data_IF_604687886696
#
_entry.id   IF_604687886696
#
_cell.length_a   1.000
_cell.length_b   1.000
_cell.length_c   1.000
_cell.angle_alpha   90.00
_cell.angle_beta   90.00
_cell.angle_gamma   90.00
#
_symmetry.space_group_name_H-M   'P 1'
#
loop_
_entity.id
_entity.type
_entity.pdbx_description
1 polymer ?
#
# COMPACT_ATOMS: atom_id res chain seq x y z
N UNK A 1 -45.22 69.52 -1.04
CA UNK A 1 -46.24 69.91 -1.50
C UNK A 1 -46.71 68.06 -1.56
N UNK A 2 -47.85 67.37 -1.29
CA UNK A 2 -49.24 67.07 -1.65
C UNK A 2 -48.67 65.90 -2.38
N UNK A 3 -49.31 64.34 -2.67
CA UNK A 3 -50.32 64.37 -1.82
C UNK A 3 -50.38 62.83 -1.96
N UNK A 4 -51.18 61.87 -0.90
CA UNK A 4 -51.33 60.33 -0.90
C UNK A 4 -52.41 60.40 -1.61
N UNK A 5 -52.97 59.07 -2.44
CA UNK A 5 -53.80 58.24 -2.73
C UNK A 5 -53.59 57.05 -2.09
N UNK A 6 -54.26 56.19 -1.29
CA UNK A 6 -54.91 55.06 -0.83
C UNK A 6 -56.08 54.98 -1.84
N UNK A 7 -55.36 53.26 -2.42
CA UNK A 7 -56.76 52.61 -3.30
C UNK A 7 -56.90 51.92 -2.13
N UNK A 8 -58.05 51.04 -2.12
CA UNK A 8 -58.85 50.07 -1.65
C UNK A 8 -58.90 49.24 -2.58
N UNK A 9 -58.57 47.48 -2.57
CA UNK A 9 -59.55 46.70 -3.23
C UNK A 9 -59.82 45.15 -2.22
N UNK A 10 -61.06 45.19 -2.53
CA UNK A 10 -61.94 44.76 -1.90
C UNK A 10 -61.22 42.70 -2.06
N UNK A 11 -61.24 41.94 -0.73
CA UNK A 11 -61.11 40.34 -1.19
C UNK A 11 -62.87 40.07 -1.60
N UNK A 12 -62.62 39.45 -2.58
CA UNK A 12 -63.79 38.59 -2.93
C UNK A 12 -63.49 36.70 -2.65
N UNK A 13 -63.44 36.33 -1.52
CA UNK A 13 -63.61 35.03 -1.41
C UNK A 13 -64.39 33.82 -2.55
N UNK A 14 -63.46 33.03 -2.95
CA UNK A 14 -64.09 31.88 -3.86
C UNK A 14 -63.41 31.23 -3.29
N UNK A 15 -64.44 30.00 -2.62
CA UNK A 15 -64.72 28.70 -1.97
C UNK A 15 -64.07 28.07 -2.80
N UNK A 16 -63.09 27.09 -2.96
CA UNK A 16 -63.24 26.08 -4.19
C UNK A 16 -63.01 25.05 -3.62
N UNK A 17 -63.96 23.90 -3.29
CA UNK A 17 -63.60 22.26 -2.83
C UNK A 17 -62.47 21.65 -3.40
N UNK A 18 -61.59 21.17 -3.08
CA UNK A 18 -60.32 20.55 -4.09
C UNK A 18 -60.45 19.23 -2.71
N UNK A 19 -60.44 18.17 -3.53
CA UNK A 19 -60.44 16.73 -3.25
C UNK A 19 -59.13 16.55 -2.43
N UNK A 20 -59.33 15.54 -1.65
CA UNK A 20 -58.25 14.92 -0.57
C UNK A 20 -57.31 14.07 -1.65
N UNK A 21 -55.94 14.56 -1.42
CA UNK A 21 -54.81 13.74 -2.48
C UNK A 21 -54.95 12.51 -1.37
N UNK A 22 -55.01 11.13 -2.12
CA UNK A 22 -54.25 10.15 -1.23
C UNK A 22 -53.03 10.23 -1.19
N UNK A 23 -52.57 10.69 0.14
CA UNK A 23 -50.73 10.52 0.33
C UNK A 23 -50.59 9.24 0.08
N UNK A 24 -49.82 9.00 -0.61
CA UNK A 24 -48.61 7.90 -1.22
C UNK A 24 -47.85 7.80 -0.04
N UNK A 25 -47.80 7.07 0.91
CA UNK A 25 -46.54 6.85 1.71
C UNK A 25 -45.83 6.19 1.33
N UNK A 26 -44.74 6.69 0.69
CA UNK A 26 -43.27 5.95 0.34
C UNK A 26 -43.38 4.75 1.41
N UNK A 27 -43.12 3.30 0.94
CA UNK A 27 -42.53 2.12 1.28
C UNK A 27 -40.96 2.49 1.95
N UNK A 28 -40.64 3.28 3.04
CA UNK A 28 -39.38 3.20 3.81
C UNK A 28 -38.79 1.59 3.57
N UNK A 29 -37.82 2.11 2.76
CA UNK A 29 -36.68 0.86 2.02
C UNK A 29 -35.55 0.92 3.48
N UNK A 30 -36.23 -0.07 4.11
CA UNK A 30 -35.02 -0.57 5.39
C UNK A 30 -33.84 -0.87 4.61
N UNK A 31 -32.74 0.55 4.65
CA UNK A 31 -31.61 0.07 4.70
C UNK A 31 -31.24 -1.02 5.94
N UNK A 32 -30.63 -2.05 5.09
CA UNK A 32 -30.05 -3.02 5.88
C UNK A 32 -29.18 -2.52 6.42
N UNK A 33 -28.91 -2.19 7.57
CA UNK A 33 -27.94 -2.08 8.68
C UNK A 33 -26.94 -3.23 8.54
N UNK A 34 -26.06 -2.79 7.47
CA UNK A 34 -24.20 -3.78 7.65
C UNK A 34 -23.92 -3.71 8.65
N UNK A 35 -24.05 -4.58 9.55
CA UNK A 35 -23.45 -4.41 10.92
C UNK A 35 -22.01 -4.47 10.67
N UNK A 36 -21.32 -3.56 11.54
CA UNK A 36 -20.22 -3.43 11.32
C UNK A 36 -19.63 -4.69 11.72
N UNK A 37 -18.41 -5.29 10.88
CA UNK A 37 -17.63 -6.31 11.39
C UNK A 37 -17.58 -6.97 12.82
N UNK A 38 -17.88 -8.06 13.03
CA UNK A 38 -17.81 -8.26 14.97
C UNK A 38 -16.33 -9.12 14.56
N UNK A 39 -15.54 -8.22 14.88
CA UNK A 39 -13.56 -8.05 15.26
C UNK A 39 -14.10 -9.07 16.25
N UNK A 40 -14.24 -10.43 16.40
CA UNK A 40 -14.30 -11.25 17.72
C UNK A 40 -12.94 -11.06 18.28
N UNK A 41 -13.10 -11.26 19.66
CA UNK A 41 -11.96 -11.59 20.52
C UNK A 41 -11.47 -12.93 19.61
N UNK A 42 -10.12 -13.24 19.40
CA UNK A 42 -9.38 -14.62 18.71
C UNK A 42 -9.60 -15.45 17.70
N UNK A 43 -8.67 -16.26 17.18
CA UNK A 43 -8.77 -16.77 15.70
C UNK A 43 -8.31 -16.07 14.45
N UNK A 44 -7.58 -16.62 13.74
CA UNK A 44 -6.86 -16.06 12.39
C UNK A 44 -7.93 -15.77 11.57
N UNK A 45 -7.24 -14.29 10.43
CA UNK A 45 -8.69 -13.72 10.02
C UNK A 45 -8.92 -15.15 8.45
N UNK A 46 -10.13 -15.65 8.24
CA UNK A 46 -10.16 -16.72 6.81
C UNK A 46 -10.53 -15.86 5.95
N UNK A 47 -10.58 -16.00 4.44
CA UNK A 47 -10.75 -15.46 3.46
C UNK A 47 -11.00 -16.26 2.07
N UNK A 48 -11.67 -16.10 1.48
CA UNK A 48 -12.20 -16.58 0.36
C UNK A 48 -12.18 -15.58 -1.15
N UNK A 49 -11.32 -16.23 -2.40
CA UNK A 49 -11.52 -15.28 -3.37
C UNK A 49 -12.55 -15.01 -3.75
N UNK A 50 -13.13 -13.39 -4.40
CA UNK A 50 -13.75 -13.08 -5.47
C UNK A 50 -13.76 -12.69 -6.79
N UNK A 51 -13.86 -13.77 -7.31
CA UNK A 51 -14.10 -13.80 -8.30
C UNK A 51 -14.56 -13.18 -9.49
N UNK A 52 -15.41 -12.75 -9.40
CA UNK A 52 -16.18 -11.00 -9.71
C UNK A 52 -15.89 -9.77 -9.48
N UNK A 53 -14.34 -9.67 -8.07
CA UNK A 53 -13.81 -8.18 -8.55
C UNK A 53 -12.93 -8.39 -9.13
N UNK A 54 -12.42 -6.96 -9.88
CA UNK A 54 -13.34 -5.96 -9.90
C UNK A 54 -14.11 -5.82 -11.24
N UNK A 55 -15.14 -5.50 -11.62
CA UNK A 55 -15.85 -5.21 -12.41
C UNK A 55 -15.29 -4.18 -13.90
N UNK A 56 -14.24 -4.70 -14.49
CA UNK A 56 -13.91 -3.49 -15.28
C UNK A 56 -15.05 -3.35 -16.64
N UNK A 57 -14.72 -2.05 -17.19
CA UNK A 57 -15.33 -1.67 -17.85
C UNK A 57 -15.04 -2.53 -19.02
N UNK A 58 -16.51 -3.09 -20.05
CA UNK A 58 -15.78 -3.88 -21.17
C UNK A 58 -14.58 -3.45 -22.18
N UNK A 59 -14.83 -2.15 -22.37
CA UNK A 59 -13.83 -1.18 -23.09
C UNK A 59 -12.68 -1.36 -23.01
N UNK A 60 -12.30 -1.97 -21.75
CA UNK A 60 -10.71 -1.77 -21.12
C UNK A 60 -9.89 -3.22 -21.00
N UNK A 61 -8.76 -2.70 -21.65
CA UNK A 61 -7.82 -3.99 -20.68
C UNK A 61 -6.80 -3.02 -19.90
N UNK A 62 -6.92 -3.98 -18.74
CA UNK A 62 -6.02 -3.50 -17.66
C UNK A 62 -4.66 -4.00 -17.63
N UNK A 63 -3.40 -3.11 -17.94
CA UNK A 63 -2.37 -3.35 -17.49
C UNK A 63 -1.70 -4.08 -16.15
N UNK A 64 -0.51 -4.12 -16.30
CA UNK A 64 -0.02 -5.06 -15.13
C UNK A 64 -0.44 -4.38 -13.50
N UNK A 65 -1.05 -5.20 -12.61
CA UNK A 65 -1.45 -4.20 -11.38
C UNK A 65 -0.27 -4.23 -10.31
N UNK A 66 -0.12 -2.65 -9.98
CA UNK A 66 1.43 -2.59 -9.03
C UNK A 66 0.67 -2.33 -7.74
N UNK A 67 -0.53 -1.93 -7.28
CA UNK A 67 -0.65 -1.17 -6.41
C UNK A 67 -2.13 -1.11 -6.54
N UNK A 68 -2.81 -1.57 -5.06
CA UNK A 68 -4.21 -1.24 -4.62
C UNK A 68 -3.82 -1.25 -2.93
N UNK A 69 -5.14 -0.18 -2.71
CA UNK A 69 -5.24 -0.06 -1.49
C UNK A 69 -7.11 0.61 -1.72
N UNK A 70 -6.79 -0.09 0.11
CA UNK A 70 -8.51 0.59 0.99
C UNK A 70 -8.84 1.92 1.00
N UNK A 71 -9.64 3.11 0.97
CA UNK A 71 -9.87 4.23 1.68
C UNK A 71 -10.85 4.18 2.48
N UNK A 72 -10.57 5.27 3.14
CA UNK A 72 -11.19 5.64 4.51
C UNK A 72 -13.03 5.53 4.43
N UNK A 73 -13.16 6.11 3.30
CA UNK A 73 -15.08 5.60 3.09
C UNK A 73 -15.17 4.20 2.17
N UNK A 74 -14.16 3.39 2.01
CA UNK A 74 -14.60 2.07 1.76
C UNK A 74 -14.67 1.53 0.09
N UNK A 75 -13.81 2.89 -0.55
CA UNK A 75 -13.73 2.02 -1.90
C UNK A 75 -12.33 1.68 -1.72
N UNK A 76 -11.68 0.91 -2.78
CA UNK A 76 -10.47 0.74 -3.47
C UNK A 76 -9.91 1.09 -4.82
N UNK A 77 -8.92 1.72 -4.55
CA UNK A 77 -8.04 2.55 -5.54
C UNK A 77 -7.04 1.14 -6.53
N UNK A 78 -7.03 0.98 -7.73
CA UNK A 78 -6.05 -0.28 -8.59
C UNK A 78 -5.47 0.93 -9.15
N UNK A 79 -3.67 0.31 -9.15
CA UNK A 79 -2.75 1.15 -9.48
C UNK A 79 -2.32 0.08 -10.73
N UNK A 80 -2.11 0.46 -12.55
CA UNK A 80 -1.56 -0.31 -13.50
C UNK A 80 -0.85 0.22 -14.07
N UNK A 81 0.03 -0.63 -14.95
CA UNK A 81 0.74 0.02 -15.64
C UNK A 81 0.28 -0.43 -17.15
N UNK A 82 -0.60 0.38 -17.97
CA UNK A 82 -1.03 0.34 -19.15
C UNK A 82 0.24 0.63 -20.22
N UNK A 83 1.06 0.76 -19.63
CA UNK A 83 2.55 0.78 -21.49
C UNK A 83 2.95 -0.39 -21.22
N UNK A 84 2.43 -1.67 -20.34
CA UNK A 84 3.03 -3.06 -20.01
C UNK A 84 1.95 -4.10 -21.19
N UNK A 85 0.74 -2.97 -21.84
CA UNK A 85 -0.24 -3.85 -22.36
C UNK A 85 0.71 -4.14 -23.84
N UNK A 86 0.61 -5.58 -24.91
CA UNK A 86 0.68 -5.68 -25.69
C UNK A 86 0.36 -4.03 -26.51
N UNK A 87 1.16 -4.13 -28.04
CA UNK A 87 0.66 -3.07 -28.59
C UNK A 87 -0.36 -2.67 -29.74
N UNK A 88 -1.08 -3.90 -29.78
CA UNK A 88 -2.47 -4.09 -30.28
C UNK A 88 -3.64 -3.81 -29.11
N UNK A 89 -2.82 -3.54 -27.45
CA UNK A 89 -4.61 -3.68 -26.97
C UNK A 89 -4.41 -2.49 -25.96
N UNK A 90 -3.43 -1.35 -26.73
CA UNK A 90 -2.80 -0.18 -25.69
C UNK A 90 -3.77 0.98 -25.98
N UNK A 91 -4.45 0.85 -27.12
CA UNK A 91 -5.39 1.91 -27.74
C UNK A 91 -7.06 1.45 -27.07
N UNK A 92 -6.97 0.50 -26.36
CA UNK A 92 -8.20 -0.19 -25.24
C UNK A 92 -7.99 -0.37 -23.84
N UNK A 93 -6.06 0.68 -23.74
CA UNK A 93 -5.62 0.41 -22.05
C UNK A 93 -6.61 1.06 -21.24
N UNK A 94 -6.87 0.59 -20.17
CA UNK A 94 -7.61 1.23 -19.03
C UNK A 94 -6.57 2.75 -18.42
N UNK A 95 -7.30 3.26 -17.65
CA UNK A 95 -6.65 4.18 -17.01
C UNK A 95 -5.75 4.02 -15.98
N UNK A 96 -4.37 4.68 -16.04
CA UNK A 96 -3.74 3.88 -14.68
C UNK A 96 -3.87 3.80 -13.24
N UNK A 97 -4.80 4.51 -12.84
CA UNK A 97 -5.48 5.06 -11.65
C UNK A 97 -6.60 4.69 -12.01
N UNK A 98 -7.89 3.62 -11.39
CA UNK A 98 -8.69 3.01 -11.28
C UNK A 98 -9.52 3.25 -9.89
N UNK A 99 -10.73 3.97 -9.29
CA UNK A 99 -11.53 3.73 -8.02
C UNK A 99 -12.70 2.32 -8.51
N UNK A 100 -12.68 1.44 -7.96
CA UNK A 100 -14.05 0.81 -7.23
C UNK A 100 -14.84 1.02 -6.09
N UNK A 101 -15.70 0.66 -6.06
CA UNK A 101 -16.54 0.53 -4.50
C UNK A 101 -16.33 -1.28 -4.04
N UNK A 102 -16.38 -1.64 -3.42
CA UNK A 102 -16.49 -2.78 -2.39
C UNK A 102 -17.00 -4.10 -3.40
N UNK A 103 -18.43 -3.44 -3.74
CA UNK A 103 -18.36 -4.85 -4.52
C UNK A 103 -18.19 -4.43 -5.99
N UNK A 104 -17.09 -4.04 -6.38
CA UNK A 104 -16.01 -3.83 -7.57
C UNK A 104 -16.73 -3.17 -8.80
N UNK A 105 -17.67 -1.78 -8.85
CA UNK A 105 -18.44 -1.48 -9.27
C UNK A 105 -17.35 -0.40 -9.51
N UNK A 106 -17.40 -0.19 -11.00
CA UNK A 106 -16.45 1.44 -11.38
C UNK A 106 -16.92 2.71 -10.70
N UNK A 107 -16.25 3.40 -10.20
CA UNK A 107 -16.62 4.57 -9.99
C UNK A 107 -16.00 5.81 -11.23
N UNK A 108 -14.50 5.94 -10.63
CA UNK A 108 -13.67 6.86 -11.61
C UNK A 108 -12.41 6.17 -12.21
N UNK A 109 -11.39 6.81 -12.87
CA UNK A 109 -9.82 6.60 -13.33
C UNK A 109 -9.61 7.89 -14.24
N UNK A 110 -8.19 7.91 -14.08
CA UNK A 110 -7.57 9.05 -14.74
C UNK A 110 -6.07 8.85 -14.54
N UNK A 111 -5.78 9.46 -15.39
CA UNK A 111 -4.00 9.68 -15.15
C UNK A 111 -2.88 9.13 -16.44
N UNK A 112 -1.64 8.70 -16.23
CA UNK A 112 -1.23 8.44 -17.58
C UNK A 112 -0.64 9.65 -18.40
N UNK A 113 -0.76 10.67 -17.99
CA UNK A 113 0.09 11.89 -18.99
C UNK A 113 0.36 12.79 -17.92
N UNK A 114 1.56 13.04 -18.55
CA UNK A 114 2.23 14.44 -17.81
C UNK A 114 1.96 15.88 -17.74
N UNK A 115 2.00 16.84 -17.53
CA UNK A 115 1.12 17.77 -17.07
C UNK A 115 2.30 19.27 -16.69
N UNK A 116 2.12 20.20 -16.10
CA UNK A 116 2.62 20.86 -15.92
C UNK A 116 3.13 21.10 -14.39
N UNK A 117 4.45 21.06 -14.26
CA UNK A 117 5.13 20.58 -12.98
C UNK A 117 5.16 19.27 -12.37
N UNK A 118 5.32 18.13 -13.03
CA UNK A 118 5.01 17.00 -13.00
C UNK A 118 5.49 15.98 -14.31
N UNK A 119 5.83 14.94 -14.23
CA UNK A 119 6.56 13.89 -15.41
C UNK A 119 5.29 12.80 -14.50
N UNK A 120 4.29 12.12 -15.36
CA UNK A 120 3.65 10.61 -14.84
C UNK A 120 4.53 9.70 -14.89
N UNK A 121 4.79 8.91 -14.43
CA UNK A 121 5.68 7.65 -13.83
C UNK A 121 5.88 6.98 -15.21
N UNK A 122 6.92 6.27 -15.70
CA UNK A 122 7.08 5.75 -16.78
C UNK A 122 6.78 3.77 -16.62
N UNK A 123 7.26 3.41 -15.12
CA UNK A 123 6.89 2.20 -14.48
C UNK A 123 6.46 2.99 -13.14
N UNK A 124 4.58 2.76 -13.35
CA UNK A 124 3.51 2.99 -11.84
C UNK A 124 4.14 1.83 -10.99
N UNK A 125 4.63 2.23 -9.53
CA UNK A 125 4.96 1.10 -8.47
C UNK A 125 3.87 1.90 -7.23
N UNK A 126 4.21 2.46 -6.70
CA UNK A 126 2.87 2.84 -5.35
C UNK A 126 1.84 3.60 -5.35
N UNK A 127 1.04 3.19 -4.65
CA UNK A 127 -0.13 4.17 -4.97
C UNK A 127 -0.31 3.94 -3.22
N UNK A 128 -1.15 5.51 -3.16
CA UNK A 128 -2.02 5.37 -1.50
C UNK A 128 -2.53 7.03 -1.57
N UNK A 129 -3.81 6.66 -0.79
CA UNK A 129 -5.13 7.42 -0.95
C UNK A 129 -5.14 7.47 0.82
N UNK A 130 -4.82 9.29 1.33
CA UNK A 130 -4.76 9.67 2.45
C UNK A 130 -6.24 9.90 3.33
N UNK A 131 -6.30 10.19 4.28
CA UNK A 131 -7.94 10.58 4.99
C UNK A 131 -8.23 11.32 4.68
N UNK A 132 -7.74 12.45 4.03
CA UNK A 132 -7.66 13.92 3.68
C UNK A 132 -8.51 13.34 1.83
N UNK A 133 -8.10 12.04 1.41
CA UNK A 133 -8.91 11.88 0.33
C UNK A 133 -7.67 12.55 -1.14
N UNK A 134 -6.35 12.82 -0.95
CA UNK A 134 -5.56 12.93 -1.74
C UNK A 134 -4.71 11.64 -2.21
N UNK A 135 -4.72 11.20 -3.29
CA UNK A 135 -4.16 10.27 -4.31
C UNK A 135 -2.70 10.57 -4.35
N UNK A 136 -1.77 9.37 -3.94
CA UNK A 136 -0.29 9.82 -4.02
C UNK A 136 0.52 8.31 -4.70
N UNK A 137 1.05 8.93 -5.39
CA UNK A 137 2.00 8.12 -6.32
C UNK A 137 3.19 8.19 -6.61
N UNK A 138 3.92 6.77 -6.84
CA UNK A 138 5.38 7.35 -7.17
C UNK A 138 5.46 5.84 -8.67
N UNK A 139 6.84 5.60 -9.12
CA UNK A 139 6.96 4.99 -10.32
C UNK A 139 8.33 4.86 -9.96
N UNK A 140 9.18 3.77 -10.06
CA UNK A 140 10.54 3.15 -9.92
C UNK A 140 11.35 2.95 -11.24
N UNK A 141 10.77 3.25 -12.58
CA UNK A 141 11.80 3.07 -13.47
C UNK A 141 13.50 3.98 -13.07
N UNK A 142 14.70 3.40 -13.28
CA UNK A 142 15.43 3.77 -12.69
C UNK A 142 16.53 3.81 -13.75
N UNK A 143 16.04 4.07 -15.11
CA UNK A 143 16.89 4.52 -16.36
C UNK A 143 17.28 3.31 -16.64
N UNK A 144 17.69 2.34 -16.17
CA UNK A 144 18.32 0.43 -16.66
C UNK A 144 17.46 -0.39 -16.84
N UNK A 145 15.97 -0.09 -16.70
CA UNK A 145 15.20 -1.28 -17.69
C UNK A 145 15.62 -1.41 -19.06
N UNK A 146 15.66 -2.25 -19.47
CA UNK A 146 15.64 -3.12 -20.61
C UNK A 146 13.99 -2.58 -21.51
N UNK A 147 13.18 -2.55 -20.73
CA UNK A 147 11.73 -2.36 -21.26
C UNK A 147 11.90 -0.86 -21.92
N UNK A 148 11.72 -0.66 -23.44
CA UNK A 148 11.85 0.94 -24.24
C UNK A 148 10.33 1.26 -23.92
N UNK A 149 9.37 1.02 -23.48
CA UNK A 149 8.42 2.04 -22.76
C UNK A 149 8.68 3.03 -21.46
N UNK A 150 9.95 1.59 -20.93
CA UNK A 150 10.58 2.82 -19.22
C UNK A 150 11.30 3.42 -19.85
N UNK A 151 10.67 4.99 -19.28
CA UNK A 151 11.26 6.35 -19.82
C UNK A 151 12.75 6.49 -18.58
N UNK A 152 13.50 7.26 -18.51
CA UNK A 152 14.85 7.60 -17.82
C UNK A 152 13.87 7.85 -16.12
N UNK A 153 14.14 7.32 -15.26
CA UNK A 153 14.18 7.61 -13.93
C UNK A 153 12.66 8.65 -13.55
N UNK A 154 12.38 7.67 -13.16
CA UNK A 154 10.27 7.97 -12.55
C UNK A 154 11.03 9.19 -11.10
N UNK A 155 11.58 8.45 -10.36
CA UNK A 155 12.21 9.45 -8.91
C UNK A 155 11.11 10.50 -8.26
N UNK A 156 10.07 10.61 -8.58
CA UNK A 156 9.15 11.48 -8.09
C UNK A 156 8.20 10.42 -7.68
N UNK A 157 7.62 11.79 -6.26
CA UNK A 157 6.40 11.02 -5.31
C UNK A 157 5.29 12.02 -5.99
N UNK A 158 3.99 11.70 -6.41
CA UNK A 158 2.66 12.90 -7.17
C UNK A 158 1.96 12.61 -6.28
N UNK A 159 1.32 13.56 -5.65
CA UNK A 159 0.19 13.87 -4.95
C UNK A 159 -0.65 14.60 -6.24
N UNK A 160 -1.76 14.12 -5.92
CA UNK A 160 -3.10 14.87 -6.55
C UNK A 160 -4.09 15.06 -6.09
N UNK A 161 -5.03 15.44 -6.56
CA UNK A 161 -6.87 15.32 -5.75
C UNK A 161 -7.26 14.17 -6.00
N UNK A 162 -8.39 13.72 -5.32
CA UNK A 162 -9.39 12.44 -5.92
C UNK A 162 -9.82 12.47 -7.46
N UNK A 163 -9.85 13.76 -7.95
CA UNK A 163 -10.11 13.46 -9.56
C UNK A 163 -9.51 13.83 -10.32
N UNK A 164 -8.40 13.63 -9.81
CA UNK A 164 -6.68 13.31 -10.82
C UNK A 164 -6.12 14.79 -10.87
N UNK A 165 -6.73 16.28 -10.18
CA UNK A 165 -5.91 16.90 -10.17
C UNK A 165 -4.71 17.38 -9.30
N UNK A 166 -3.11 17.64 -10.48
CA UNK A 166 -1.90 17.69 -10.03
C UNK A 166 -1.66 18.92 -8.79
N UNK A 167 -1.03 18.51 -7.46
CA UNK A 167 -1.34 19.43 -6.44
C UNK A 167 0.03 19.46 -6.35
N UNK A 168 1.21 18.52 -6.17
CA UNK A 168 2.28 18.42 -5.81
C UNK A 168 3.01 17.59 -6.06
N UNK A 169 4.79 17.50 -6.17
CA UNK A 169 5.22 16.54 -6.59
C UNK A 169 6.93 16.62 -5.37
N UNK A 170 7.58 15.66 -5.00
CA UNK A 170 8.35 15.20 -4.00
C UNK A 170 9.72 14.66 -4.99
N UNK A 171 10.77 15.03 -4.96
CA UNK A 171 11.85 14.80 -6.08
C UNK A 171 11.81 15.43 -7.23
N UNK A 172 12.32 14.58 -8.64
CA UNK A 172 12.47 15.15 -9.80
C UNK A 172 12.83 14.39 -10.60
N UNK A 173 11.94 14.36 -11.83
CA UNK A 173 12.03 13.13 -12.76
C UNK A 173 13.34 13.63 -13.45
N UNK A 174 13.85 12.07 -13.94
CA UNK A 174 15.33 12.06 -14.48
C UNK A 174 16.63 12.34 -13.87
N UNK A 175 15.97 12.82 -12.44
CA UNK A 175 17.02 12.84 -11.25
C UNK A 175 17.79 11.33 -10.79
N UNK A 176 18.81 11.37 -10.55
CA UNK A 176 19.16 9.74 -9.66
C UNK A 176 20.75 10.31 -8.83
N UNK A 177 20.44 10.17 -7.50
CA UNK A 177 21.50 10.56 -6.57
C UNK A 177 21.39 9.35 -5.93
N UNK A 178 22.58 8.94 -4.72
CA UNK A 178 22.85 8.59 -3.38
C UNK A 178 21.58 9.31 -2.71
N UNK A 179 21.83 8.82 -1.44
CA UNK A 179 21.55 9.42 -0.19
C UNK A 179 21.08 10.33 -0.08
N UNK A 180 20.89 11.64 -0.97
CA UNK A 180 20.68 13.34 -1.02
C UNK A 180 19.17 13.00 -0.31
N UNK A 181 19.23 14.26 -0.08
CA UNK A 181 17.67 14.93 0.92
C UNK A 181 16.62 14.92 -0.09
N UNK A 182 16.81 15.54 -1.16
CA UNK A 182 16.29 15.85 -2.41
C UNK A 182 15.77 15.20 -3.60
N UNK A 183 16.61 14.10 -3.53
CA UNK A 183 17.12 12.96 -4.61
C UNK A 183 15.86 11.82 -3.96
N UNK A 184 15.12 10.74 -4.86
CA UNK A 184 15.07 9.18 -4.52
C UNK A 184 15.59 8.47 -5.41
N UNK A 185 15.58 7.64 -5.38
CA UNK A 185 16.25 6.14 -6.61
C UNK A 185 15.34 4.96 -6.42
N UNK A 186 14.67 4.83 -7.20
CA UNK A 186 13.68 3.78 -7.39
C UNK A 186 12.79 3.75 -6.19
N UNK A 187 11.76 4.03 -5.63
CA UNK A 187 10.97 4.26 -4.55
C UNK A 187 9.84 3.38 -5.23
N UNK A 188 9.51 2.80 -3.90
CA UNK A 188 8.66 1.32 -3.98
C UNK A 188 7.53 1.50 -3.34
N UNK A 189 7.24 2.20 -2.44
CA UNK A 189 5.76 2.39 -1.97
C UNK A 189 5.91 4.02 -1.40
N UNK A 190 4.64 4.38 -0.43
CA UNK A 190 4.33 5.37 -0.03
C UNK A 190 3.51 5.16 1.14
N UNK A 191 3.55 5.72 2.67
CA UNK A 191 2.39 6.06 3.28
C UNK A 191 2.33 7.68 3.67
N UNK A 192 1.19 8.18 3.77
CA UNK A 192 1.10 9.36 4.21
C UNK A 192 0.10 9.14 5.85
N UNK A 193 0.96 9.36 6.56
CA UNK A 193 0.57 9.88 8.04
C UNK A 193 -0.55 11.28 8.15
N UNK A 194 -1.65 11.30 7.97
CA UNK A 194 -2.30 12.74 7.94
C UNK A 194 -1.93 13.16 9.58
N UNK A 195 -1.74 12.42 10.39
CA UNK A 195 -2.07 12.92 11.87
C UNK A 195 -0.37 13.57 11.87
N UNK A 196 0.38 13.36 11.38
CA UNK A 196 1.75 14.09 11.33
C UNK A 196 1.82 14.90 10.25
N UNK A 197 1.17 15.09 9.17
CA UNK A 197 1.47 15.50 7.90
C UNK A 197 3.03 14.99 7.44
N UNK A 198 3.07 13.49 7.57
CA UNK A 198 4.45 13.09 6.63
C UNK A 198 3.71 11.96 5.75
N UNK A 199 5.04 12.31 5.04
CA UNK A 199 5.14 11.20 3.69
C UNK A 199 6.29 10.50 4.47
N UNK A 200 6.08 9.39 4.37
CA UNK A 200 7.19 8.14 4.64
C UNK A 200 7.25 6.91 2.97
N UNK A 201 8.19 7.01 2.78
CA UNK A 201 8.56 6.52 1.80
C UNK A 201 9.98 5.55 1.45
N UNK A 202 9.59 4.19 1.32
CA UNK A 202 10.55 3.55 1.01
C UNK A 202 10.93 3.24 -0.62
N UNK A 203 12.44 4.14 -0.12
CA UNK A 203 13.24 4.26 -1.76
C UNK A 203 14.36 3.26 -1.41
N UNK A 204 13.53 2.16 -2.39
CA UNK A 204 14.20 0.56 -2.16
C UNK A 204 15.20 0.33 -3.30
N UNK A 205 14.87 0.05 -4.19
CA UNK A 205 15.08 -0.43 -5.54
C UNK A 205 16.38 0.30 -6.02
N UNK A 206 16.74 1.65 -5.91
CA UNK A 206 18.18 2.49 -5.94
C UNK A 206 18.31 2.62 -4.62
N UNK A 207 17.80 3.11 -3.92
CA UNK A 207 18.43 3.26 -2.24
C UNK A 207 18.13 2.17 -1.54
N UNK A 208 18.77 2.24 0.06
CA UNK A 208 17.86 1.16 0.72
C UNK A 208 18.01 1.59 2.22
N UNK A 209 16.70 2.78 1.73
CA UNK A 209 16.71 3.53 3.27
C UNK A 209 14.76 4.00 3.44
N UNK A 210 14.32 4.39 4.78
CA UNK A 210 12.93 4.94 4.59
C UNK A 210 12.92 6.72 4.72
N UNK A 211 12.73 7.39 3.99
CA UNK A 211 13.29 8.93 3.93
C UNK A 211 11.34 9.36 3.79
N UNK A 212 11.43 10.47 5.29
CA UNK A 212 10.47 11.50 5.58
C UNK A 212 10.73 12.78 4.96
N UNK A 213 9.54 12.97 4.20
CA UNK A 213 9.04 14.42 4.41
C UNK A 213 7.62 14.52 4.39
N UNK A 214 7.52 16.47 4.32
CA UNK A 214 6.61 17.02 5.25
C UNK A 214 5.69 16.87 3.84
N UNK A 215 3.89 15.93 4.01
CA UNK A 215 2.65 16.13 3.21
C UNK A 215 2.60 17.13 2.73
N UNK A 216 2.51 18.53 3.42
CA UNK A 216 1.96 19.82 2.56
C UNK A 216 3.35 20.45 1.80
N UNK A 217 4.79 20.54 2.21
CA UNK A 217 5.48 21.36 1.42
C UNK A 217 6.45 20.53 0.97
N UNK A 218 6.88 19.06 0.46
CA UNK A 218 7.66 18.18 0.42
C UNK A 218 9.29 18.31 0.79
N UNK A 219 9.17 19.21 1.96
CA UNK A 219 10.46 19.57 2.56
C UNK A 219 10.84 18.10 3.76
N UNK A 220 12.20 17.67 3.41
CA UNK A 220 12.92 16.83 3.88
C UNK A 220 12.89 16.95 5.75
N UNK A 221 12.29 15.53 5.91
CA UNK A 221 12.51 15.57 7.56
C UNK A 221 13.69 14.93 7.83
N UNK A 222 13.28 13.34 7.92
CA UNK A 222 14.55 12.46 8.31
C UNK A 222 14.74 11.51 7.27
N UNK A 223 15.47 10.70 7.43
CA UNK A 223 15.96 9.54 7.18
C UNK A 223 16.54 8.06 8.02
N UNK A 224 16.44 7.04 7.37
CA UNK A 224 17.19 5.68 8.44
C UNK A 224 17.46 4.69 7.36
N UNK A 225 18.29 4.01 7.45
CA UNK A 225 18.35 2.34 6.91
C UNK A 225 17.73 1.46 7.80
N UNK A 226 17.89 0.01 7.67
CA UNK A 226 18.26 -1.13 8.75
C UNK A 226 18.78 -0.91 10.26
N UNK A 227 17.69 -1.32 10.87
CA UNK A 227 18.40 -1.06 12.45
C UNK A 227 18.56 0.51 12.86
N UNK A 228 18.18 1.57 12.55
CA UNK A 228 18.30 2.69 12.63
C UNK A 228 19.66 3.20 11.91
N UNK A 229 20.36 2.55 11.09
CA UNK A 229 21.58 2.88 11.16
C UNK A 229 21.09 4.18 9.89
N UNK A 230 22.68 4.67 9.75
CA UNK A 230 23.13 5.69 8.72
C UNK A 230 22.91 4.68 7.15
N UNK A 231 22.04 5.18 6.17
CA UNK A 231 21.68 4.20 4.76
C UNK A 231 22.93 4.85 4.35
N UNK A 232 23.84 3.34 3.60
CA UNK A 232 24.82 3.43 2.50
C UNK A 232 24.39 3.89 1.53
N UNK A 233 25.36 4.56 0.61
CA UNK A 233 25.60 4.86 -0.77
C UNK A 233 25.60 3.14 -1.13
N UNK A 234 24.69 3.52 -2.71
CA UNK A 234 24.91 2.50 -3.88
C UNK A 234 26.18 1.52 -3.30
N UNK A 235 27.46 2.45 -4.34
CA UNK A 235 28.74 2.19 -4.35
C UNK A 235 29.35 1.36 -2.98
N UNK A 236 29.19 1.80 -2.56
CA UNK A 236 29.59 0.86 -0.32
C UNK A 236 28.54 -0.33 0.03
N UNK A 237 27.60 -0.51 -0.51
CA UNK A 237 26.92 -1.76 -0.44
C UNK A 237 27.55 -2.84 -0.73
N UNK A 238 27.10 -3.93 0.28
CA UNK A 238 28.15 -5.21 0.38
C UNK A 238 27.34 -6.05 -0.87
N UNK A 239 28.22 -7.15 -1.79
CA UNK A 239 27.76 -7.32 -2.89
C UNK A 239 26.21 -8.44 -2.07
N UNK A 240 25.39 -8.45 -2.56
CA UNK A 240 24.28 -9.92 -2.29
C UNK A 240 25.06 -10.75 -1.60
N UNK A 241 25.13 -11.21 -0.94
CA UNK A 241 24.81 -13.01 -1.04
C UNK A 241 23.90 -13.60 -0.92
N UNK A 242 23.69 -14.77 -1.49
CA UNK A 242 22.10 -15.48 -2.04
C UNK A 242 22.20 -15.54 -0.14
N UNK A 243 20.62 -15.42 0.11
CA UNK A 243 20.45 -15.77 1.70
C UNK A 243 20.17 -17.17 1.43
N UNK A 244 21.03 -18.31 1.96
CA UNK A 244 20.94 -18.98 2.53
C UNK A 244 21.36 -18.49 3.80
N UNK A 245 20.72 -18.24 5.04
CA UNK A 245 20.90 -18.06 6.49
C UNK A 245 21.07 -18.62 7.24
N UNK A 246 21.60 -19.45 8.36
CA UNK A 246 21.69 -19.69 9.43
C UNK A 246 21.62 -18.73 10.73
N UNK A 247 19.91 -18.67 10.91
CA UNK A 247 20.13 -17.23 11.97
C UNK A 247 20.75 -17.22 13.16
N UNK A 248 21.65 -18.48 13.36
CA UNK A 248 22.51 -18.73 14.50
C UNK A 248 23.71 -17.62 14.39
N UNK A 249 24.12 -17.39 13.31
CA UNK A 249 25.30 -16.48 12.87
C UNK A 249 24.95 -15.15 12.91
N UNK A 250 26.28 -14.80 13.69
CA UNK A 250 26.19 -12.83 13.46
C UNK A 250 25.81 -12.23 12.66
N UNK A 251 24.96 -11.38 12.83
CA UNK A 251 23.84 -10.76 11.69
C UNK A 251 25.33 -10.10 11.06
N UNK A 252 25.19 -10.56 9.87
CA UNK A 252 26.66 -10.97 8.51
C UNK A 252 26.06 -9.02 8.26
N UNK A 253 26.87 -8.52 7.86
CA UNK A 253 27.24 -7.11 7.57
C UNK A 253 26.02 -6.67 6.49
N UNK A 254 25.95 -7.73 5.53
CA UNK A 254 24.86 -7.70 4.51
C UNK A 254 23.42 -7.46 5.39
N UNK A 255 22.91 -8.41 6.27
CA UNK A 255 21.99 -7.51 7.11
C UNK A 255 21.73 -6.62 8.06
N UNK A 256 23.16 -5.60 8.24
CA UNK A 256 22.86 -4.35 9.13
C UNK A 256 22.53 -3.40 7.80
N UNK A 257 22.10 -3.58 7.17
CA UNK A 257 21.55 -2.84 5.70
C UNK A 257 20.42 -3.17 5.07
N UNK A 258 19.19 -2.40 4.69
CA UNK A 258 18.13 -3.11 4.46
C UNK A 258 18.25 -3.88 2.90
N UNK A 259 17.67 -4.64 2.66
CA UNK A 259 18.09 -5.67 1.30
C UNK A 259 17.62 -4.58 -0.17
N UNK A 260 18.38 -4.97 -0.88
CA UNK A 260 17.99 -4.66 -1.90
C UNK A 260 16.61 -5.58 -3.13
N UNK A 261 14.94 -5.16 -3.01
CA UNK A 261 14.35 -3.49 -2.63
C UNK A 261 14.11 -3.95 -0.87
N UNK A 262 14.24 -2.51 -0.08
CA UNK A 262 13.65 -2.35 0.81
C UNK A 262 12.00 -1.87 0.01
N UNK A 263 10.56 -2.65 0.34
CA UNK A 263 9.95 -2.79 -0.76
C UNK A 263 8.53 -2.06 0.14
N UNK A 264 8.20 -2.06 1.32
CA UNK A 264 6.76 -0.96 1.67
C UNK A 264 7.00 -0.62 2.87
N UNK A 265 5.50 0.17 3.33
CA UNK A 265 6.59 0.93 4.82
C UNK A 265 5.17 1.73 5.17
N UNK A 266 4.67 0.95 6.07
CA UNK A 266 3.60 1.50 7.07
C UNK A 266 3.20 1.62 8.24
N UNK A 267 2.87 2.86 8.60
CA UNK A 267 2.32 3.33 9.90
C UNK A 267 0.96 2.43 10.43
N UNK A 268 0.96 2.56 11.84
CA UNK A 268 -0.37 1.33 12.85
C UNK A 268 -1.07 3.10 13.73
N UNK A 269 -2.28 2.89 13.46
CA UNK A 269 -2.57 3.42 14.16
C UNK A 269 -1.76 3.85 15.50
N UNK A 270 -1.46 3.06 16.27
CA UNK A 270 -0.98 3.16 17.72
C UNK A 270 1.02 3.95 17.47
N UNK A 271 1.13 4.38 16.12
CA UNK A 271 2.15 5.07 15.73
C UNK A 271 3.37 4.20 15.54
N UNK A 272 3.89 3.00 15.20
CA UNK A 272 4.42 2.18 14.91
C UNK A 272 4.74 2.05 13.48
N UNK A 273 6.51 2.27 13.19
CA UNK A 273 6.36 2.04 11.50
C UNK A 273 6.90 0.74 10.93
N UNK A 274 6.04 0.31 10.25
CA UNK A 274 6.44 -1.36 9.48
C UNK A 274 7.41 -1.48 8.51
N UNK A 275 8.32 -1.68 8.10
CA UNK A 275 9.09 -2.01 6.97
C UNK A 275 9.33 -3.47 6.28
N UNK A 276 8.81 -3.47 4.85
CA UNK A 276 9.06 -4.23 4.28
C UNK A 276 10.53 -4.92 4.18
N UNK A 277 11.23 -5.27 4.57
CA UNK A 277 12.75 -5.95 4.16
C UNK A 277 12.62 -6.92 3.18
N UNK A 278 11.90 -6.57 1.77
CA UNK A 278 11.69 -7.78 1.06
C UNK A 278 13.56 -8.72 0.69
N UNK A 279 14.45 -7.83 0.33
CA UNK A 279 15.55 -7.93 -0.08
C UNK A 279 16.14 -8.88 0.99
N UNK A 280 16.26 -8.59 2.60
CA UNK A 280 16.31 -9.88 3.36
C UNK A 280 15.05 -10.59 4.33
N UNK A 281 13.76 -10.89 3.44
CA UNK A 281 12.87 -11.35 3.75
C UNK A 281 12.29 -11.14 5.31
N UNK A 282 12.42 -9.99 5.80
CA UNK A 282 11.93 -9.34 7.20
C UNK A 282 11.07 -8.63 6.97
N UNK A 283 10.58 -8.09 8.39
CA UNK A 283 9.72 -6.73 8.64
C UNK A 283 10.34 -6.36 9.56
N UNK A 284 10.86 -5.25 9.79
CA UNK A 284 11.17 -4.38 10.98
C UNK A 284 10.22 -3.25 11.27
N UNK A 285 10.75 -3.02 12.70
CA UNK A 285 9.64 -2.19 12.94
C UNK A 285 10.34 -1.23 13.94
N UNK A 286 9.64 -0.01 14.15
CA UNK A 286 10.33 1.12 14.16
C UNK A 286 9.56 2.38 14.70
N UNK A 287 10.00 3.23 15.65
CA UNK A 287 9.30 4.57 16.29
C UNK A 287 9.29 4.76 14.60
N UNK A 288 8.31 5.92 14.62
CA UNK A 288 8.11 7.56 13.56
C UNK A 288 9.46 8.08 13.67
N UNK A 289 10.64 8.48 14.61
CA UNK A 289 11.83 9.12 14.41
C UNK A 289 12.57 7.96 14.25
N UNK A 290 12.04 7.03 13.33
CA UNK A 290 13.42 5.76 13.20
C UNK A 290 14.71 5.15 14.18
N UNK A 291 14.01 4.73 15.37
CA UNK A 291 14.36 4.06 16.68
C UNK A 291 13.59 2.34 16.21
N UNK A 292 15.03 1.90 15.89
CA UNK A 292 14.38 0.25 16.11
C UNK A 292 13.80 -0.66 16.96
N UNK A 293 12.73 -1.00 17.14
CA UNK A 293 12.40 -2.46 17.80
C UNK A 293 12.79 -3.33 18.48
N UNK A 294 12.08 -3.78 16.86
CA UNK A 294 12.31 -5.48 16.27
C UNK A 294 11.81 -5.90 15.13
N UNK A 295 12.16 -6.67 15.00
CA UNK A 295 11.87 -7.74 13.70
C UNK A 295 11.62 -9.28 13.62
N UNK A 296 11.30 -9.48 12.60
CA UNK A 296 10.52 -10.75 12.33
C UNK A 296 11.06 -11.16 10.79
N UNK A 297 11.84 -12.44 10.84
CA UNK A 297 12.15 -13.39 8.96
C UNK A 297 10.74 -13.66 8.90
N UNK A 298 10.03 -13.86 7.43
CA UNK A 298 9.27 -14.39 6.93
C UNK A 298 9.63 -15.07 5.78
N UNK A 299 9.62 -16.43 6.29
CA UNK A 299 9.52 -17.40 5.16
C UNK A 299 11.14 -17.05 4.85
N UNK A 300 11.82 -17.33 5.55
CA UNK A 300 13.58 -17.42 5.18
C UNK A 300 13.99 -18.42 4.48
N UNK A 301 13.46 -19.40 4.48
CA UNK A 301 13.76 -20.84 3.85
C UNK A 301 13.07 -20.99 3.21
N UNK A 302 12.37 -19.97 2.04
CA UNK A 302 11.82 -20.17 0.40
C UNK A 302 12.44 -19.09 -0.34
N UNK A 303 12.94 -20.16 -1.39
CA UNK A 303 13.54 -19.46 -2.56
C UNK A 303 12.94 -18.12 -3.21
N UNK A 304 11.35 -17.92 -3.10
CA UNK A 304 10.65 -17.07 -3.80
C UNK A 304 11.03 -15.59 -3.13
N UNK A 305 10.58 -14.69 -3.68
CA UNK A 305 10.28 -13.66 -2.99
C UNK A 305 9.14 -13.17 -1.84
N UNK A 306 9.75 -13.31 -0.51
CA UNK A 306 8.91 -12.99 0.71
C UNK A 306 8.84 -11.55 1.00
N UNK A 307 7.88 -11.28 1.93
CA UNK A 307 7.84 -9.70 2.62
C UNK A 307 7.50 -8.41 1.53
N UNK A 308 6.64 -8.84 0.67
CA UNK A 308 6.69 -7.72 -0.70
C UNK A 308 5.66 -6.50 -0.03
N UNK A 309 4.38 -6.65 0.43
CA UNK A 309 3.35 -5.37 0.47
C UNK A 309 2.90 -6.10 1.95
N UNK A 310 2.50 -4.65 2.78
CA UNK A 310 2.10 -4.65 4.14
C UNK A 310 0.76 -4.17 4.30
N UNK A 311 -0.47 -4.82 4.91
CA UNK A 311 -1.64 -4.34 5.26
C UNK A 311 -1.77 -4.70 6.63
N UNK A 312 -2.61 -3.55 6.90
CA UNK A 312 -3.10 -3.93 8.83
C UNK A 312 -4.70 -4.70 8.50
N UNK A 313 -5.21 -5.46 9.47
CA UNK A 313 -6.41 -5.35 9.89
C UNK A 313 -7.00 -3.98 10.14
N UNK A 314 -8.01 -4.32 9.74
CA UNK A 314 -9.24 -2.28 9.74
C UNK A 314 -9.96 -2.40 11.33
N UNK A 315 -9.67 -3.26 12.43
CA UNK A 315 -9.83 -3.41 13.61
C UNK A 315 -9.36 -2.16 13.99
N UNK A 316 -9.71 -1.69 14.92
CA UNK A 316 -9.14 -0.24 15.63
C UNK A 316 -8.05 -0.60 16.31
N UNK A 317 -7.70 -2.18 16.79
CA UNK A 317 -6.33 -2.47 17.44
C UNK A 317 -5.79 -2.64 16.34
N UNK A 318 -6.14 -2.97 15.24
CA UNK A 318 -4.95 -3.83 13.78
C UNK A 318 -4.49 -4.71 14.30
N UNK A 319 -4.70 -5.76 14.86
CA UNK A 319 -4.56 -7.01 15.46
C UNK A 319 -3.30 -7.86 14.56
N UNK A 320 -3.87 -7.73 13.63
CA UNK A 320 -3.28 -8.63 12.33
C UNK A 320 -2.37 -7.60 10.99
N UNK A 321 -1.68 -8.24 11.31
CA UNK A 321 -0.49 -7.89 10.00
C UNK A 321 0.11 -8.41 9.00
N UNK A 322 -0.82 -8.51 7.77
CA UNK A 322 -0.53 -8.89 6.30
C UNK A 322 0.85 -8.88 5.72
N UNK A 323 1.24 -9.50 5.19
CA UNK A 323 2.47 -9.76 4.20
C UNK A 323 2.73 -9.99 3.42
N UNK A 324 2.80 -9.46 2.19
CA UNK A 324 2.95 -10.36 1.10
C UNK A 324 3.97 -11.37 0.52
N UNK A 325 3.78 -12.38 -0.06
CA UNK A 325 4.80 -12.88 -0.34
C UNK A 325 4.48 -13.69 -1.28
N UNK A 326 5.28 -14.98 -2.13
CA UNK A 326 4.96 -15.58 -3.21
C UNK A 326 5.20 -17.26 -2.47
N UNK A 327 4.32 -18.25 -2.54
CA UNK A 327 2.96 -17.91 -3.31
C UNK A 327 1.91 -17.62 -2.28
N UNK A 328 1.99 -17.58 -1.57
CA UNK A 328 1.02 -16.65 -0.29
C UNK A 328 1.12 -15.66 0.69
N UNK A 329 0.27 -14.94 0.79
CA UNK A 329 0.11 -13.77 2.04
C UNK A 329 0.31 -14.04 3.53
N UNK A 330 1.12 -13.90 4.34
CA UNK A 330 1.11 -13.93 5.86
C UNK A 330 0.11 -13.66 6.48
N UNK A 331 -0.49 -14.27 7.62
CA UNK A 331 -0.93 -13.38 8.75
C UNK A 331 0.01 -13.54 9.93
N UNK A 332 0.14 -12.23 10.16
CA UNK A 332 0.90 -12.32 11.38
C UNK A 332 0.05 -11.53 12.69
N UNK A 333 0.30 -11.94 13.99
CA UNK A 333 0.28 -10.71 15.13
C UNK A 333 0.84 -9.44 14.81
N UNK A 334 0.11 -8.66 14.83
CA UNK A 334 0.50 -7.22 14.72
C UNK A 334 1.92 -6.66 15.61
N UNK A 335 1.35 -7.05 17.01
CA UNK A 335 2.04 -6.53 18.12
C UNK A 335 3.50 -7.14 18.46
N UNK A 336 3.49 -8.68 18.30
CA UNK A 336 4.29 -9.89 18.37
C UNK A 336 5.44 -10.34 17.29
N UNK A 337 4.71 -9.93 16.44
CA UNK A 337 4.88 -10.68 14.37
C UNK A 337 5.19 -12.24 15.16
N UNK A 338 4.72 -12.62 15.75
CA UNK A 338 4.08 -14.39 15.33
C UNK A 338 3.49 -14.11 14.12
N UNK A 339 3.93 -15.42 13.49
CA UNK A 339 3.31 -16.11 11.75
C UNK A 339 2.12 -16.80 12.40
N UNK A 340 0.60 -16.27 12.84
CA UNK A 340 -0.43 -17.39 12.68
C UNK A 340 -0.88 -17.75 11.64
N UNK A 341 -0.67 -17.71 10.49
CA UNK A 341 -1.23 -18.33 9.42
C UNK A 341 -0.93 -17.74 7.82
N UNK A 342 -1.73 -18.28 6.96
CA UNK A 342 -1.20 -17.98 5.60
C UNK A 342 -2.82 -17.55 4.74
N UNK A 343 -2.70 -16.38 3.93
CA UNK A 343 -3.83 -16.25 3.27
C UNK A 343 -3.25 -17.28 1.55
N UNK A 344 -4.35 -18.02 1.66
CA UNK A 344 -4.32 -18.94 -0.24
C UNK A 344 -4.20 -18.23 -1.47
N UNK A 345 -3.23 -18.59 -2.12
CA UNK A 345 -3.71 -17.25 -3.36
C UNK A 345 -4.39 -18.38 -4.30
N UNK A 346 -4.25 -17.49 -5.63
CA UNK A 346 -5.01 -18.05 -6.60
C UNK A 346 -3.78 -19.14 -6.71
N UNK A 347 -4.13 -20.48 -7.68
CA UNK A 347 -3.26 -21.57 -7.75
C UNK A 347 -2.73 -21.39 -9.43
N UNK A 348 -1.40 -21.28 -9.35
CA UNK A 348 -1.00 -21.23 -10.22
C UNK A 348 -1.55 -21.75 -11.56
N UNK A 349 -1.37 -21.16 -12.82
CA UNK A 349 -2.25 -21.46 -13.96
C UNK A 349 -1.79 -23.12 -14.44
N UNK A 350 -2.55 -23.82 -15.59
CA UNK A 350 -1.93 -24.87 -15.84
C UNK A 350 0.01 -24.85 -16.09
N UNK A 351 0.26 -25.98 -15.59
CA UNK A 351 1.57 -26.22 -16.05
C UNK A 351 2.16 -25.88 -17.31
N UNK A 352 3.40 -24.71 -17.33
CA UNK A 352 3.73 -24.62 -18.93
C UNK A 352 3.26 -23.10 -19.23
N UNK A 353 1.87 -22.62 -18.24
CA UNK A 353 2.09 -21.16 -18.54
C UNK A 353 3.11 -20.22 -17.48
N UNK A 354 3.78 -19.41 -17.43
CA UNK A 354 4.99 -18.42 -17.17
C UNK A 354 4.38 -17.63 -15.95
N UNK A 355 2.96 -17.25 -15.87
CA UNK A 355 2.20 -16.49 -15.58
C UNK A 355 2.53 -16.64 -13.60
N UNK A 356 3.54 -15.87 -13.27
CA UNK A 356 4.26 -16.36 -11.71
C UNK A 356 2.90 -15.21 -11.57
N UNK A 357 1.87 -15.99 -10.70
CA UNK A 357 0.99 -15.29 -9.76
C UNK A 357 1.31 -14.62 -8.73
N UNK A 358 2.31 -12.82 -8.86
CA UNK A 358 2.67 -12.18 -8.00
C UNK A 358 2.00 -11.74 -6.81
N UNK A 359 0.63 -12.84 -6.37
CA UNK A 359 -0.06 -12.09 -5.65
C UNK A 359 0.84 -11.54 -4.36
N UNK A 360 0.58 -10.14 -3.64
CA UNK A 360 1.13 -9.59 -2.37
C UNK A 360 2.19 -9.34 -3.58
N UNK A 361 1.97 -8.44 -4.48
CA UNK A 361 2.81 -7.24 -4.67
C UNK A 361 3.32 -5.91 -3.48
N UNK A 362 1.85 -5.38 -4.07
CA UNK A 362 1.37 -4.59 -2.29
C UNK A 362 -0.43 -4.81 -2.34
N UNK A 363 -0.26 -4.97 -1.08
CA UNK A 363 -1.27 -5.04 -0.22
C UNK A 363 -2.38 -4.03 -0.42
N UNK A 364 -3.60 -4.18 -0.11
CA UNK A 364 -4.71 -3.35 0.53
C UNK A 364 -5.77 -4.39 1.37
N UNK A 365 -6.34 -3.14 2.20
CA UNK A 365 -7.52 -3.47 3.10
C UNK A 365 -8.71 -2.61 3.06
N UNK A 366 -9.83 -3.17 2.74
CA UNK A 366 -11.33 -2.27 3.03
C UNK A 366 -11.39 -2.36 4.18
N UNK A 367 -12.41 -1.05 4.35
CA UNK A 367 -13.20 -1.60 6.05
C UNK A 367 -14.18 -2.48 6.64
N UNK A 368 -14.08 -3.32 5.41
CA UNK A 368 -15.18 -4.88 5.60
C UNK A 368 -13.80 -5.62 6.00
N UNK A 369 -13.05 -5.26 6.38
CA UNK A 369 -11.78 -6.64 6.27
C UNK A 369 -11.33 -7.28 4.87
N UNK A 370 -11.94 -7.16 3.98
CA UNK A 370 -11.40 -7.81 3.15
C UNK A 370 -9.92 -7.26 2.22
N UNK A 371 -8.82 -8.07 1.85
CA UNK A 371 -8.00 -7.87 1.71
C UNK A 371 -7.67 -7.98 0.11
N UNK A 372 -7.13 -7.41 -0.41
CA UNK A 372 -6.38 -7.02 -1.95
C UNK A 372 -5.19 -7.15 -1.94
N UNK A 373 -4.85 -7.73 -3.27
CA UNK A 373 -3.49 -7.80 -4.08
C UNK A 373 -3.40 -7.32 -4.84
N UNK A 374 -2.71 -6.02 -5.29
CA UNK A 374 -1.98 -6.26 -6.73
C UNK A 374 -1.19 -7.07 -7.38
N UNK A 375 -1.52 -7.62 -8.62
CA UNK A 375 -0.64 -8.72 -9.57
C UNK A 375 -0.33 -8.82 -11.06
N UNK A 376 0.18 -9.70 -11.20
CA UNK A 376 0.79 -9.75 -12.85
C UNK A 376 -0.47 -10.05 -13.41
N UNK A 377 -0.47 -9.90 -14.81
CA UNK A 377 -1.93 -10.35 -15.26
C UNK A 377 -1.73 -12.08 -15.79
N UNK A 378 -2.52 -11.78 -14.87
CA UNK A 378 -2.55 -13.57 -14.91
C UNK A 378 -4.15 -14.03 -15.18
N UNK A 379 -4.15 -14.70 -16.37
CA UNK A 379 -5.51 -15.26 -16.85
C UNK A 379 -6.35 -16.43 -16.02
N UNK A 380 -5.75 -16.22 -14.89
CA UNK A 380 -6.26 -17.50 -13.92
C UNK A 380 -8.05 -17.27 -14.25
N UNK A 381 -8.61 -16.40 -14.29
CA UNK A 381 -9.95 -16.31 -14.32
C UNK A 381 -10.66 -15.90 -15.95
N UNK A 382 -9.61 -15.99 -16.82
CA UNK A 382 -9.68 -15.35 -18.37
C UNK A 382 -9.57 -13.99 -18.76
N UNK A 383 -9.44 -13.55 -17.16
CA UNK A 383 -9.72 -11.77 -17.25
C UNK A 383 -8.31 -11.31 -16.87
N UNK A 384 -7.85 -10.05 -17.77
CA UNK A 384 -6.80 -9.31 -16.96
C UNK A 384 -7.65 -8.31 -15.37
N UNK A 385 -7.35 -8.40 -14.49
CA UNK A 385 -8.05 -7.49 -13.27
C UNK A 385 -7.20 -6.47 -12.77
N UNK A 386 -5.72 -6.45 -12.81
CA UNK A 386 -5.18 -6.00 -12.30
C UNK A 386 -4.43 -5.94 -10.65
N UNK A 387 -5.59 -6.31 -9.92
CA UNK A 387 -5.86 -7.09 -8.70
C UNK A 387 -6.62 -7.97 -8.28
N UNK A 388 -6.63 -8.07 -7.17
CA UNK A 388 -7.35 -9.68 -6.75
C UNK A 388 -8.02 -9.21 -5.28
N UNK A 389 -9.28 -9.72 -5.09
CA UNK A 389 -10.43 -9.57 -3.99
C UNK A 389 -10.01 -11.02 -3.03
N UNK A 390 -9.82 -11.00 -2.02
CA UNK A 390 -10.45 -11.77 -0.69
C UNK A 390 -10.38 -11.51 0.19
N UNK A 391 -12.47 -12.08 0.08
CA UNK A 391 -13.12 -11.88 1.37
C UNK A 391 -13.07 -12.30 2.10
N UNK A 392 -12.96 -11.38 3.33
CA UNK A 392 -13.32 -11.92 5.03
C UNK A 392 -14.12 -12.76 5.03
N UNK A 393 -14.08 -13.91 5.58
CA UNK A 393 -15.18 -14.96 5.87
C UNK A 393 -15.45 -15.40 7.38
N UNK A 394 -14.58 -14.19 8.44
CA UNK A 394 -14.25 -14.54 9.79
C UNK A 394 -13.02 -14.72 10.11
N UNK A 395 -12.99 -15.79 10.87
CA UNK A 395 -12.11 -15.97 12.17
C UNK A 395 -12.19 -17.34 12.33
N UNK A 396 -10.62 -17.83 11.98
CA UNK A 396 -10.86 -19.64 12.94
C UNK A 396 -10.09 -19.76 14.12
N UNK A 397 -10.48 -20.85 14.84
CA UNK A 397 -10.02 -20.99 16.09
C UNK A 397 -8.36 -20.81 15.66
N UNK A 398 -7.41 -20.48 16.27
CA UNK A 398 -5.72 -20.25 16.09
C UNK A 398 -5.24 -22.00 16.52
N UNK A 399 -4.80 -22.30 15.61
CA UNK A 399 -3.94 -23.51 15.57
C UNK A 399 -1.98 -23.06 15.35
N UNK A 400 -1.77 -23.02 16.60
CA UNK A 400 -0.09 -22.82 16.73
C UNK A 400 0.08 -23.22 15.47
N UNK A 401 1.08 -22.86 14.87
CA UNK A 401 1.73 -23.10 13.89
C UNK A 401 3.17 -23.18 13.99
N UNK A 402 3.64 -24.10 13.66
CA UNK A 402 5.01 -24.52 14.49
C UNK A 402 6.38 -23.99 14.61
N UNK A 403 6.75 -22.35 14.62
CA UNK A 403 7.53 -22.02 15.22
C UNK A 403 7.39 -21.22 16.14
N UNK A 404 7.93 -21.36 17.47
CA UNK A 404 7.87 -20.49 18.79
C UNK A 404 8.87 -19.49 17.89
N UNK A 405 8.72 -18.04 18.47
CA UNK A 405 9.42 -16.55 18.20
C UNK A 405 10.40 -16.96 18.26
N UNK A 406 11.59 -16.83 18.06
CA UNK A 406 13.20 -16.45 18.73
C UNK A 406 13.20 -15.63 18.82
N UNK A 407 13.52 -14.83 20.38
CA UNK A 407 13.59 -14.25 20.65
C UNK A 407 15.10 -14.02 20.68
N UNK A 408 15.24 -12.69 19.52
CA UNK A 408 16.97 -12.34 19.64
C UNK A 408 16.72 -11.08 20.34
N UNK A 409 17.10 -11.34 21.73
CA UNK A 409 17.19 -9.91 22.31
C UNK A 409 18.31 -9.44 22.14
N UNK A 410 18.52 -8.18 22.03
CA UNK A 410 19.22 -6.98 21.18
C UNK A 410 20.56 -7.01 22.47
N UNK A 411 21.55 -7.50 22.18
CA UNK A 411 22.83 -7.52 22.96
C UNK A 411 22.94 -5.76 23.34
N UNK A 412 22.71 -5.71 24.50
CA UNK A 412 23.47 -4.55 25.28
C UNK A 412 24.66 -4.49 25.30
N UNK A 413 24.96 -3.27 24.42
CA UNK A 413 26.20 -3.25 24.29
C UNK A 413 26.82 -3.24 25.95
N UNK A 414 27.63 -3.52 26.69
CA UNK A 414 28.51 -3.27 27.94
C UNK A 414 29.60 -2.72 27.47
N UNK A 415 29.24 -1.36 28.19
CA UNK A 415 31.08 -0.87 27.96
C UNK A 415 31.29 -1.40 28.95
N UNK A 416 32.16 -2.25 29.44
CA UNK A 416 33.28 -2.59 30.02
C UNK A 416 34.47 -1.52 30.34
N UNK A 417 34.49 -0.69 31.27
CA UNK A 417 35.62 -0.14 31.20
C UNK A 417 36.47 -1.00 32.24
N UNK A 418 37.51 -1.49 31.93
CA UNK A 418 38.46 -2.24 32.73
C UNK A 418 39.29 -1.11 33.35
N UNK A 419 39.51 -1.03 34.67
CA UNK A 419 40.69 -0.76 35.43
C UNK A 419 42.09 -1.13 35.50
N UNK A 420 42.88 -0.39 34.95
CA UNK A 420 44.01 -1.06 35.26
C UNK A 420 44.67 -1.65 36.95
N UNK A 421 45.01 -2.55 37.11
CA UNK A 421 46.26 -2.76 38.04
C UNK A 421 47.12 -3.45 37.64
N UNK A 422 48.29 -2.48 37.92
CA UNK A 422 49.67 -3.06 38.36
C UNK A 422 50.15 -4.53 39.28
N UNK A 423 50.95 -5.18 38.45
CA UNK A 423 52.66 -5.88 39.38
C UNK A 423 52.11 -6.60 40.25
N UNK A 424 53.30 -7.63 41.19
CA UNK A 424 54.65 -6.51 40.94
C UNK A 424 55.42 -8.44 39.48
#
# INVERSE_FOLDING_TARGET
>A
MKGNRLINFALAAVTLLWGIPHAFKPAAVQAASLEAPHWGEGGVPQFQIDPDWPKIPSKWKVGFGSAVVGDNKGNVWILSRPRRLPKEDQASAAPPVMEFDQAGNFIQGWGGQSGAGYQWPSNEHGLFVDDNGFVWIEGNADGKSNNPADLPNDNQILKFTNDGKFVMAIGQSGQTGSNGTHVLRGATDIFVNTKTNEVYVSDGYGNSRIIVFNANTGAFLRMWGAYAHTPLDMNQRPARSPLKQDPSTAVSEVLQQFGSPMHDVKVSNDQLLYAADRGNKRVQVFTPAGKFLTEQFVGPDLEDLQVRGLAFSPDPGQRFLYVGGTPDAWILNRRTLEILGTVKTVPKGPVGQTGTSNIGHLLGVDTNGNLYTAGELSTVFGKTQGAYKYKFTGYSPTVPCCQAPRNISAAAGSTGATGATEAP
#
